data_IF_625941927707
#
_entry.id   IF_625941927707
#
_cell.length_a   1.000
_cell.length_b   1.000
_cell.length_c   1.000
_cell.angle_alpha   90.00
_cell.angle_beta   90.00
_cell.angle_gamma   90.00
#
_symmetry.space_group_name_H-M   'P 1'
#
loop_
_entity.id
_entity.type
_entity.pdbx_description
1 polymer ?
#
# COMPACT_ATOMS: atom_id res chain seq x y z
N UNK A 1 -16.04 -9.39 3.30
CA UNK A 1 -15.95 -8.22 2.42
C UNK A 1 -16.07 -9.50 0.56
N UNK A 2 -17.24 -9.23 0.18
CA UNK A 2 -17.94 -9.62 -0.98
C UNK A 2 -17.06 -8.86 -2.47
N UNK A 3 -15.96 -8.51 -2.21
CA UNK A 3 -15.64 -7.81 -3.67
C UNK A 3 -14.77 -8.51 -4.43
N UNK A 4 -15.48 -9.46 -4.87
CA UNK A 4 -14.79 -10.97 -5.77
C UNK A 4 -15.91 -11.27 -7.13
N UNK A 5 -15.17 -11.81 -8.19
CA UNK A 5 -16.21 -12.31 -9.25
C UNK A 5 -15.64 -13.63 -9.00
N UNK A 6 -16.74 -14.61 -9.52
CA UNK A 6 -16.53 -16.17 -9.51
C UNK A 6 -15.63 -16.62 -10.82
N UNK A 7 -14.74 -17.41 -9.95
CA UNK A 7 -14.10 -18.32 -10.96
C UNK A 7 -14.39 -18.62 -11.82
N UNK A 8 -13.63 -18.95 -13.20
CA UNK A 8 -13.87 -19.04 -14.06
C UNK A 8 -13.76 -18.93 -15.68
N UNK A 9 -14.35 -19.15 -16.88
CA UNK A 9 -13.93 -18.86 -18.25
C UNK A 9 -15.21 -17.73 -18.37
N UNK A 10 -14.53 -16.56 -19.02
CA UNK A 10 -15.49 -16.07 -19.79
C UNK A 10 -15.29 -14.84 -20.97
N UNK A 11 -16.38 -14.84 -21.73
CA UNK A 11 -15.71 -14.00 -22.83
C UNK A 11 -16.25 -13.18 -23.07
N UNK A 12 -15.54 -11.95 -23.33
CA UNK A 12 -15.56 -10.84 -24.08
C UNK A 12 -15.64 -10.65 -25.40
N UNK A 13 -16.82 -9.88 -25.75
CA UNK A 13 -17.21 -9.87 -27.05
C UNK A 13 -17.71 -11.06 -27.92
N UNK A 14 -17.32 -11.41 -28.94
CA UNK A 14 -17.95 -12.59 -29.77
C UNK A 14 -16.38 -13.89 -29.85
N UNK A 15 -15.80 -14.32 -28.89
CA UNK A 15 -14.53 -15.11 -29.14
C UNK A 15 -14.76 -16.27 -29.92
N UNK A 16 -13.66 -16.47 -30.60
CA UNK A 16 -13.34 -17.88 -31.37
C UNK A 16 -12.06 -18.90 -30.82
N UNK A 17 -11.93 -19.69 -31.55
CA UNK A 17 -11.53 -20.78 -30.98
C UNK A 17 -9.52 -20.20 -31.11
N UNK A 18 -9.58 -19.23 -31.98
CA UNK A 18 -8.00 -18.59 -32.18
C UNK A 18 -8.05 -17.38 -31.57
N UNK A 19 -9.07 -17.04 -30.17
CA UNK A 19 -9.01 -15.71 -29.81
C UNK A 19 -8.17 -15.87 -28.47
N UNK A 20 -7.27 -15.14 -28.28
CA UNK A 20 -6.46 -14.75 -26.85
C UNK A 20 -7.17 -15.00 -25.68
N UNK A 21 -6.37 -15.95 -24.91
CA UNK A 21 -6.99 -16.59 -23.57
C UNK A 21 -6.12 -15.18 -22.53
N UNK A 22 -6.22 -14.43 -21.74
CA UNK A 22 -6.06 -13.80 -20.33
C UNK A 22 -6.58 -14.47 -19.55
N UNK A 23 -5.53 -14.50 -18.43
CA UNK A 23 -5.32 -15.13 -17.41
C UNK A 23 -5.47 -13.68 -16.05
N UNK A 24 -6.54 -14.14 -14.93
CA UNK A 24 -6.32 -13.17 -14.00
C UNK A 24 -6.85 -13.57 -12.55
N UNK A 25 -7.18 -12.69 -11.91
CA UNK A 25 -7.45 -12.62 -10.14
C UNK A 25 -8.61 -12.52 -10.19
N UNK A 26 -9.27 -12.94 -9.17
CA UNK A 26 -10.95 -12.72 -9.09
C UNK A 26 -11.07 -11.81 -7.67
N UNK A 27 -10.21 -10.61 -7.72
CA UNK A 27 -10.08 -9.64 -6.98
C UNK A 27 -11.36 -8.46 -8.20
N UNK A 28 -12.31 -7.87 -7.98
CA UNK A 28 -13.15 -7.76 -8.98
C UNK A 28 -12.46 -6.20 -9.72
N UNK A 29 -11.78 -5.50 -9.35
CA UNK A 29 -10.76 -4.64 -9.40
C UNK A 29 -10.03 -4.92 -10.71
N UNK A 30 -9.21 -5.94 -10.22
CA UNK A 30 -8.60 -6.32 -10.93
C UNK A 30 -8.94 -6.95 -12.44
N UNK A 31 -10.41 -7.49 -12.11
CA UNK A 31 -11.37 -8.32 -13.33
C UNK A 31 -11.28 -7.05 -13.99
N UNK A 32 -12.22 -6.33 -13.32
CA UNK A 32 -12.92 -4.71 -14.14
C UNK A 32 -11.85 -4.40 -15.07
N UNK A 33 -10.31 -4.10 -14.48
CA UNK A 33 -9.30 -3.45 -15.34
C UNK A 33 -8.87 -3.74 -16.25
N UNK A 34 -8.74 -5.63 -16.50
CA UNK A 34 -8.31 -5.73 -17.26
C UNK A 34 -9.88 -6.13 -18.56
N UNK A 35 -11.01 -6.63 -18.29
CA UNK A 35 -12.28 -6.25 -19.02
C UNK A 35 -12.45 -5.19 -19.88
N UNK A 36 -11.88 -4.20 -19.07
CA UNK A 36 -11.79 -2.68 -19.55
C UNK A 36 -10.94 -2.79 -20.92
N UNK A 37 -9.94 -2.75 -20.68
CA UNK A 37 -8.03 -2.74 -21.42
C UNK A 37 -8.51 -3.79 -22.69
N UNK A 38 -9.60 -4.98 -22.53
CA UNK A 38 -9.18 -5.63 -23.62
C UNK A 38 -11.21 -5.55 -24.33
N UNK A 39 -11.78 -4.57 -23.51
CA UNK A 39 -13.45 -3.89 -24.23
C UNK A 39 -13.58 -4.42 -25.86
N UNK A 40 -12.35 -4.29 -26.73
CA UNK A 40 -12.46 -3.84 -28.16
C UNK A 40 -11.84 -5.34 -28.46
N UNK A 41 -11.38 -6.31 -27.81
CA UNK A 41 -10.75 -7.71 -28.33
C UNK A 41 -11.47 -8.77 -28.09
N UNK A 42 -12.41 -9.30 -28.85
CA UNK A 42 -12.74 -11.22 -28.78
C UNK A 42 -11.98 -11.59 -27.78
N UNK A 43 -12.01 -12.21 -26.13
CA UNK A 43 -11.19 -12.55 -25.63
C UNK A 43 -11.71 -13.06 -24.57
N UNK A 44 -10.70 -14.68 -24.12
CA UNK A 44 -11.20 -15.27 -22.89
C UNK A 44 -10.52 -14.74 -21.72
N UNK A 45 -10.98 -14.46 -20.74
CA UNK A 45 -10.50 -14.51 -19.59
C UNK A 45 -11.10 -15.26 -18.64
N UNK A 46 -9.76 -16.23 -18.33
CA UNK A 46 -9.98 -17.28 -17.33
C UNK A 46 -9.21 -16.70 -16.06
N UNK A 47 -10.36 -16.50 -15.08
CA UNK A 47 -10.24 -16.20 -13.90
C UNK A 47 -10.04 -17.15 -12.85
N UNK A 48 -8.79 -16.46 -12.07
CA UNK A 48 -8.57 -17.53 -10.74
C UNK A 48 -9.10 -17.38 -9.36
N UNK A 49 -9.33 -18.33 -8.34
CA UNK A 49 -10.00 -18.10 -7.17
C UNK A 49 -8.39 -17.81 -6.61
N UNK A 50 -8.69 -16.70 -6.41
CA UNK A 50 -7.47 -15.75 -5.54
C UNK A 50 -7.73 -15.45 -4.37
N UNK A 51 -9.25 -16.03 -3.49
CA UNK A 51 -9.83 -15.57 -2.73
C UNK A 51 -9.88 -13.70 -2.73
N UNK A 52 -9.69 -13.03 -3.82
CA UNK A 52 -10.59 -11.87 -3.65
C UNK A 52 -8.92 -10.52 -4.07
N UNK A 53 -7.84 -11.26 -4.04
CA UNK A 53 -6.78 -10.55 -3.79
C UNK A 53 -6.21 -10.38 -5.20
N UNK A 54 -5.50 -9.31 -5.36
CA UNK A 54 -5.37 -9.00 -6.43
C UNK A 54 -4.25 -9.84 -6.75
N UNK A 55 -3.04 -9.70 -8.57
CA UNK A 55 -2.28 -10.95 -8.77
C UNK A 55 -0.97 -10.53 -7.89
N UNK A 56 -0.59 -9.87 -8.01
CA UNK A 56 0.77 -9.74 -7.28
C UNK A 56 0.97 -10.06 -5.89
N UNK A 57 -0.31 -10.10 -5.11
CA UNK A 57 -0.46 -10.06 -3.56
C UNK A 57 -0.67 -11.78 -3.50
N UNK A 58 -1.25 -12.05 -4.60
CA UNK A 58 -1.83 -13.62 -4.63
C UNK A 58 -0.87 -14.28 -5.53
N UNK A 59 0.04 -14.19 -5.90
CA UNK A 59 1.42 -14.69 -6.53
C UNK A 59 2.15 -15.06 -5.57
N UNK A 60 2.57 -13.65 -4.77
CA UNK A 60 3.72 -13.91 -3.40
C UNK A 60 2.94 -14.59 -2.78
N UNK A 61 1.43 -14.86 -2.46
CA UNK A 61 0.97 -15.66 -1.46
C UNK A 61 0.90 -17.30 -1.24
N UNK A 62 1.10 -17.88 -3.00
CA UNK A 62 0.56 -18.72 -4.09
C UNK A 62 -0.88 -19.09 -4.44
N UNK A 63 -1.80 -18.00 -3.77
CA UNK A 63 -3.06 -18.41 -4.29
C UNK A 63 -3.23 -18.14 -5.59
N UNK A 64 -1.98 -17.70 -6.66
CA UNK A 64 -2.35 -17.49 -7.79
C UNK A 64 -0.93 -17.80 -7.92
N UNK A 65 -1.23 -19.08 -8.47
CA UNK A 65 -0.23 -20.41 -8.79
C UNK A 65 -0.78 -21.44 -9.59
N UNK A 66 0.45 -22.04 -9.83
CA UNK A 66 0.24 -23.19 -10.31
C UNK A 66 -0.90 -24.55 -10.46
N UNK A 67 -1.37 -24.85 -9.64
CA UNK A 67 -2.28 -25.48 -8.77
C UNK A 67 -3.48 -24.78 -9.15
N UNK A 68 -4.09 -23.94 -9.00
CA UNK A 68 -5.11 -23.32 -8.81
C UNK A 68 -5.49 -22.39 -10.72
N UNK A 69 -3.96 -22.37 -10.93
CA UNK A 69 -4.45 -22.62 -12.44
C UNK A 69 -4.63 -23.74 -13.35
N UNK A 70 -3.78 -24.52 -12.98
CA UNK A 70 -4.13 -26.05 -14.00
C UNK A 70 -5.60 -26.46 -13.55
N UNK A 71 -6.12 -26.55 -12.51
CA UNK A 71 -7.18 -26.77 -11.74
C UNK A 71 -8.63 -26.09 -12.25
N UNK A 72 -8.19 -24.20 -12.96
CA UNK A 72 -9.16 -23.84 -13.83
C UNK A 72 -9.04 -23.89 -15.14
N UNK A 73 -7.71 -24.46 -15.62
CA UNK A 73 -7.92 -25.02 -17.08
C UNK A 73 -8.42 -26.27 -17.42
N UNK A 74 -8.67 -27.15 -16.48
CA UNK A 74 -9.25 -28.26 -16.38
C UNK A 74 -10.77 -28.07 -16.30
N UNK A 75 -10.86 -27.62 -14.82
CA UNK A 75 -12.59 -27.59 -14.89
C UNK A 75 -13.04 -26.55 -15.79
N UNK A 76 -12.70 -25.73 -16.58
CA UNK A 76 -13.22 -25.00 -17.33
C UNK A 76 -13.11 -25.45 -18.78
N UNK A 77 -12.77 -26.73 -18.89
CA UNK A 77 -12.08 -27.26 -20.27
C UNK A 77 -11.78 -26.58 -21.43
N UNK A 78 -10.69 -25.84 -20.73
CA UNK A 78 -10.17 -24.57 -21.87
C UNK A 78 -10.03 -25.56 -23.21
N UNK A 79 -9.14 -26.35 -22.88
CA UNK A 79 -8.56 -27.06 -24.24
C UNK A 79 -9.84 -27.45 -25.25
N UNK A 80 -10.54 -27.65 -24.99
CA UNK A 80 -11.76 -27.85 -25.86
C UNK A 80 -12.35 -26.42 -26.20
N UNK A 81 -12.12 -25.36 -25.44
CA UNK A 81 -12.84 -23.87 -26.32
C UNK A 81 -11.78 -23.54 -26.79
N UNK A 82 -10.49 -23.63 -27.07
CA UNK A 82 -9.18 -22.61 -27.89
C UNK A 82 -8.99 -23.93 -28.79
N UNK A 83 -8.06 -23.56 -30.01
CA UNK A 83 -7.75 -24.21 -30.58
C UNK A 83 -6.19 -24.19 -30.82
N UNK A 84 -5.92 -23.25 -30.22
CA UNK A 84 -4.38 -23.21 -29.50
C UNK A 84 -3.90 -23.44 -28.19
N UNK A 85 -2.31 -23.43 -27.68
CA UNK A 85 -1.91 -24.04 -26.14
C UNK A 85 -1.17 -22.36 -25.56
N UNK A 86 -1.75 -21.34 -25.64
CA UNK A 86 -0.88 -20.35 -25.25
C UNK A 86 -2.18 -19.55 -24.08
N UNK A 87 -1.64 -18.71 -22.91
CA UNK A 87 -2.21 -18.14 -21.70
C UNK A 87 -1.38 -16.73 -21.47
N UNK A 88 -2.09 -15.71 -21.17
CA UNK A 88 -1.10 -14.49 -21.27
C UNK A 88 -1.73 -14.28 -19.92
N UNK A 89 -0.55 -14.17 -18.99
CA UNK A 89 -0.71 -14.25 -17.51
C UNK A 89 0.07 -12.65 -17.73
N UNK A 90 -0.29 -12.03 -16.25
CA UNK A 90 -0.03 -10.79 -16.17
C UNK A 90 1.23 -10.67 -15.90
N UNK A 91 2.55 -9.37 -15.95
CA UNK A 91 3.73 -9.80 -15.59
C UNK A 91 4.47 -10.34 -14.04
N UNK A 92 3.53 -9.61 -13.53
CA UNK A 92 3.79 -9.65 -12.14
C UNK A 92 2.79 -11.17 -11.10
N UNK A 93 2.67 -11.69 -12.22
CA UNK A 93 2.29 -13.28 -11.71
C UNK A 93 3.03 -14.28 -11.55
N UNK A 94 4.53 -13.90 -12.06
CA UNK A 94 5.71 -15.10 -12.92
C UNK A 94 6.20 -15.15 -10.94
N UNK A 95 6.46 -14.81 -10.00
CA UNK A 95 6.49 -15.26 -8.68
C UNK A 95 5.97 -16.31 -7.68
N UNK A 96 4.26 -16.26 -8.91
CA UNK A 96 3.66 -17.92 -8.20
C UNK A 96 3.63 -18.65 -9.72
N UNK A 97 3.88 -18.79 -10.50
CA UNK A 97 3.42 -19.49 -11.80
C UNK A 97 4.75 -19.78 -12.70
N UNK A 98 5.37 -20.93 -12.23
CA UNK A 98 6.04 -21.71 -13.02
C UNK A 98 5.30 -22.07 -14.26
N UNK A 99 6.04 -21.24 -15.33
CA UNK A 99 5.24 -21.55 -17.01
C UNK A 99 5.73 -22.40 -17.33
N UNK A 100 7.18 -23.30 -16.74
CA UNK A 100 7.64 -24.64 -17.64
C UNK A 100 7.19 -25.78 -17.03
N UNK A 101 6.64 -25.79 -15.73
CA UNK A 101 5.61 -26.99 -14.64
C UNK A 101 4.14 -26.47 -15.70
N UNK A 102 3.32 -25.76 -15.79
CA UNK A 102 2.46 -25.29 -16.60
C UNK A 102 2.52 -26.36 -17.50
N UNK A 103 3.40 -25.63 -18.61
CA UNK A 103 3.27 -26.55 -20.26
C UNK A 103 3.51 -27.89 -19.81
N UNK A 104 4.31 -28.21 -19.04
CA UNK A 104 4.40 -29.73 -19.01
C UNK A 104 3.59 -30.41 -18.33
N UNK A 105 2.20 -29.73 -17.63
CA UNK A 105 1.30 -30.40 -17.02
C UNK A 105 0.17 -30.66 -18.18
N UNK A 106 -0.10 -29.37 -18.13
CA UNK A 106 -1.41 -28.65 -19.47
C UNK A 106 -1.13 -28.85 -20.69
N UNK A 107 -0.01 -28.52 -21.22
CA UNK A 107 0.81 -28.46 -22.34
C UNK A 107 0.16 -26.84 -22.76
N UNK A 108 -0.24 -25.98 -21.64
CA UNK A 108 -0.62 -24.88 -22.33
C UNK A 108 0.99 -23.89 -22.18
N UNK A 109 1.35 -23.14 -22.93
CA UNK A 109 2.36 -22.20 -22.98
C UNK A 109 1.90 -20.77 -22.01
N UNK A 110 2.46 -20.74 -21.56
CA UNK A 110 2.26 -18.65 -20.72
C UNK A 110 3.39 -18.29 -21.15
N UNK A 111 2.75 -16.95 -21.54
CA UNK A 111 3.06 -16.10 -21.91
C UNK A 111 3.30 -14.95 -20.93
N UNK A 112 3.57 -13.67 -20.26
CA UNK A 112 4.18 -13.39 -19.81
C UNK A 112 3.51 -11.56 -20.64
N UNK A 113 2.60 -11.31 -20.85
CA UNK A 113 2.09 -10.21 -21.17
C UNK A 113 2.59 -8.70 -20.31
N UNK A 114 2.47 -7.26 -20.63
CA UNK A 114 2.54 -6.41 -19.88
C UNK A 114 2.11 -6.03 -18.48
N UNK A 115 2.76 -5.71 -17.39
CA UNK A 115 2.56 -4.75 -15.76
C UNK A 115 1.05 -4.09 -15.61
N UNK A 116 0.84 -3.67 -16.81
CA UNK A 116 -0.53 -2.64 -17.08
C UNK A 116 -1.34 -3.28 -17.80
N UNK A 117 -2.46 -3.26 -17.94
CA UNK A 117 -3.37 -3.90 -18.53
C UNK A 117 -4.03 -3.52 -19.91
N UNK A 118 -3.51 -1.97 -19.94
CA UNK A 118 -4.00 -0.82 -20.70
C UNK A 118 -2.59 -0.67 -22.09
N UNK A 119 -1.37 -1.66 -21.62
CA UNK A 119 -0.90 -1.83 -22.64
C UNK A 119 -0.81 -3.17 -23.49
N UNK A 120 -2.01 -3.96 -23.22
CA UNK A 120 -2.48 -5.41 -23.77
C UNK A 120 -2.48 -5.00 -24.92
N UNK A 121 -3.20 -4.31 -25.50
CA UNK A 121 -3.58 -4.40 -27.30
C UNK A 121 -2.27 -3.78 -28.28
N UNK A 122 -1.39 -3.15 -27.42
CA UNK A 122 0.28 -2.70 -28.48
C UNK A 122 0.85 -4.10 -27.83
N UNK A 123 0.69 -4.95 -27.23
CA UNK A 123 1.56 -6.23 -26.60
C UNK A 123 1.24 -7.23 -27.94
N UNK A 124 -0.27 -7.40 -27.85
CA UNK A 124 -0.82 -8.02 -29.10
C UNK A 124 -0.47 -7.40 -30.07
N UNK A 125 -0.40 -6.53 -30.93
CA UNK A 125 0.00 -5.86 -32.16
C UNK A 125 1.36 -6.47 -32.32
N UNK A 126 2.36 -6.41 -31.09
CA UNK A 126 3.66 -6.60 -31.10
C UNK A 126 4.10 -8.20 -31.15
N UNK A 127 3.17 -8.94 -31.53
CA UNK A 127 3.19 -10.49 -31.48
C UNK A 127 3.51 -11.21 -30.77
N UNK A 128 2.64 -10.58 -29.23
CA UNK A 128 3.12 -11.17 -28.07
C UNK A 128 4.48 -10.97 -27.44
N UNK A 129 4.82 -9.81 -27.70
CA UNK A 129 6.47 -9.50 -27.27
C UNK A 129 6.34 -8.53 -26.55
N UNK A 130 6.75 -8.18 -25.11
CA UNK A 130 6.07 -7.15 -23.87
C UNK A 130 7.92 -6.62 -24.00
N UNK A 131 7.43 -5.51 -24.39
CA UNK A 131 8.38 -4.72 -24.42
C UNK A 131 9.31 -3.62 -22.45
N UNK A 132 10.26 -3.58 -22.87
CA UNK A 132 10.74 -3.10 -21.47
C UNK A 132 10.20 -2.04 -20.74
N UNK A 133 9.60 -1.23 -21.43
CA UNK A 133 8.72 0.01 -20.54
C UNK A 133 7.19 -1.29 -20.34
N UNK A 134 6.57 -2.20 -20.81
CA UNK A 134 5.45 -2.98 -20.43
C UNK A 134 5.99 -3.72 -19.36
N UNK A 135 7.35 -3.95 -18.59
CA UNK A 135 7.62 -5.19 -18.23
C UNK A 135 7.84 -4.19 -16.81
N UNK A 136 8.18 -3.11 -16.58
CA UNK A 136 8.29 -1.94 -15.46
C UNK A 136 7.27 -1.04 -14.95
N UNK A 137 6.89 -1.26 -13.70
CA UNK A 137 6.00 -0.50 -13.59
C UNK A 137 6.74 0.90 -12.59
N UNK A 138 6.82 2.18 -13.39
CA UNK A 138 7.00 3.14 -12.49
C UNK A 138 5.81 3.58 -11.75
N UNK A 139 6.63 3.97 -10.50
CA UNK A 139 6.04 4.64 -9.42
C UNK A 139 5.91 6.04 -9.09
N UNK A 140 5.47 6.32 -9.54
CA UNK A 140 5.83 8.28 -9.96
C UNK A 140 5.19 8.66 -8.35
N UNK A 141 4.88 10.11 -8.96
CA UNK A 141 4.46 10.73 -7.36
C UNK A 141 2.90 10.96 -7.74
N UNK A 142 2.25 10.46 -8.66
CA UNK A 142 0.89 10.44 -8.92
C UNK A 142 0.66 9.38 -8.67
N UNK A 143 1.47 7.92 -8.63
CA UNK A 143 0.90 6.74 -8.09
C UNK A 143 0.85 7.01 -6.07
N UNK A 144 1.73 7.77 -5.93
CA UNK A 144 1.99 7.58 -4.20
C UNK A 144 0.89 8.58 -3.99
N UNK A 145 0.81 9.63 -4.38
CA UNK A 145 -0.36 10.17 -3.86
C UNK A 145 -1.47 9.74 -3.87
N UNK A 146 -2.09 8.52 -4.71
CA UNK A 146 -3.31 7.83 -4.75
C UNK A 146 -3.36 6.74 -3.93
N UNK A 147 -2.35 6.96 -2.71
CA UNK A 147 -1.84 5.65 -1.70
C UNK A 147 -2.62 6.39 -0.33
N UNK A 148 -1.92 8.00 -0.55
CA UNK A 148 -1.99 8.44 0.61
C UNK A 148 -3.11 8.36 1.62
N UNK A 149 -4.29 8.36 0.70
CA UNK A 149 -5.58 8.14 1.36
C UNK A 149 -5.73 6.79 2.24
N UNK A 150 -5.66 5.78 2.01
CA UNK A 150 -5.29 4.29 2.33
C UNK A 150 -4.45 4.61 4.12
N UNK A 151 -3.31 5.50 3.92
CA UNK A 151 -2.50 5.52 4.93
C UNK A 151 -3.10 6.88 6.05
N UNK A 152 -3.98 8.22 5.47
CA UNK A 152 -4.40 8.84 6.16
C UNK A 152 -5.86 8.61 7.12
N UNK A 153 -6.44 8.10 6.18
CA UNK A 153 -7.94 7.46 7.14
C UNK A 153 -7.38 6.31 8.20
N UNK A 154 -6.26 5.79 8.25
CA UNK A 154 -6.48 4.76 9.97
C UNK A 154 -5.56 5.67 10.66
N UNK A 155 -4.46 6.98 10.03
CA UNK A 155 -3.74 7.58 11.07
C UNK A 155 -4.47 8.86 11.82
N UNK A 156 -5.76 9.35 11.14
CA UNK A 156 -6.52 10.22 11.28
C UNK A 156 -7.89 9.71 12.20
N UNK A 157 -8.09 8.32 12.02
CA UNK A 157 -9.10 7.15 13.21
C UNK A 157 -8.37 7.10 14.36
N UNK A 158 -7.26 6.72 14.18
CA UNK A 158 -6.08 6.65 15.76
C UNK A 158 -5.70 8.00 16.11
N UNK A 159 -5.66 8.59 15.35
CA UNK A 159 -5.36 10.28 15.89
C UNK A 159 -6.04 10.67 16.48
N UNK A 160 -7.38 11.06 16.02
CA UNK A 160 -8.81 11.16 16.41
C UNK A 160 -9.00 10.72 18.38
N UNK A 161 -8.70 9.29 18.35
CA UNK A 161 -9.07 8.48 19.72
C UNK A 161 -8.11 9.07 20.57
N UNK A 162 -6.57 8.90 20.17
CA UNK A 162 -5.65 9.48 21.56
C UNK A 162 -6.34 11.24 21.17
N UNK A 163 -6.51 11.81 20.56
CA UNK A 163 -6.73 12.83 20.64
C UNK A 163 -7.92 13.45 21.59
N UNK A 164 -9.06 12.48 21.49
CA UNK A 164 -9.82 12.31 22.60
C UNK A 164 -9.50 12.00 23.82
N UNK A 165 -8.75 11.36 24.04
CA UNK A 165 -7.83 10.93 25.12
C UNK A 165 -7.64 11.89 26.30
N UNK A 166 -6.35 12.78 25.35
CA UNK A 166 -5.54 13.19 25.44
C UNK A 166 -6.57 15.00 26.34
N UNK A 167 -7.62 14.95 25.34
CA UNK A 167 -8.39 15.92 25.80
C UNK A 167 -9.12 16.13 27.21
N UNK A 168 -9.95 14.82 27.28
CA UNK A 168 -10.15 14.25 28.60
C UNK A 168 -9.46 14.07 29.19
N UNK A 169 -7.90 14.15 29.21
CA UNK A 169 -6.81 14.63 29.86
C UNK A 169 -6.91 15.92 30.49
N UNK A 170 -6.56 16.87 29.90
CA UNK A 170 -6.34 18.33 29.58
C UNK A 170 -7.52 18.89 30.46
N UNK A 171 -8.97 18.13 30.46
CA UNK A 171 -10.09 18.52 30.87
C UNK A 171 -10.28 18.32 32.71
N UNK A 172 -9.08 17.43 32.45
CA UNK A 172 -9.39 16.81 33.94
C UNK A 172 -8.21 17.67 34.87
N UNK A 173 -7.11 18.05 34.64
CA UNK A 173 -6.32 18.99 34.64
C UNK A 173 -6.53 20.39 34.78
N UNK A 174 -7.62 20.72 33.59
CA UNK A 174 -8.08 22.05 33.57
C UNK A 174 -8.81 22.52 35.08
N UNK A 175 -9.21 21.29 35.99
CA UNK A 175 -10.17 21.31 36.55
C UNK A 175 -11.57 21.98 36.41
N UNK A 176 -12.05 20.80 35.08
CA UNK A 176 -13.53 20.80 34.60
C UNK A 176 -13.78 22.30 33.99
N UNK A 177 -12.58 23.11 33.72
CA UNK A 177 -12.58 24.29 32.94
C UNK A 177 -12.58 24.07 31.60
N UNK A 178 -13.28 24.28 30.41
CA UNK A 178 -13.30 23.88 29.67
C UNK A 178 -12.52 24.79 28.41
N UNK A 179 -11.97 26.57 29.07
CA UNK A 179 -11.27 27.34 28.15
C UNK A 179 -9.61 26.43 28.26
N UNK A 180 -9.86 27.03 29.48
CA UNK A 180 -7.86 25.55 30.11
C UNK A 180 -7.64 25.01 29.47
N UNK A 181 -8.65 23.49 29.07
CA UNK A 181 -8.49 22.55 29.00
C UNK A 181 -8.02 22.66 27.07
N UNK A 182 -8.99 23.61 26.23
CA UNK A 182 -8.68 23.56 24.86
C UNK A 182 -7.17 23.88 25.20
N UNK A 183 -6.48 25.09 25.61
CA UNK A 183 -5.04 25.95 25.78
C UNK A 183 -4.62 24.84 25.69
N UNK A 184 -4.42 24.11 27.48
CA UNK A 184 -4.01 22.84 27.25
C UNK A 184 -3.59 21.64 25.91
N UNK A 185 -4.29 21.31 25.14
CA UNK A 185 -4.97 20.74 24.07
C UNK A 185 -4.28 21.15 22.92
N UNK A 186 -3.85 22.04 22.75
CA UNK A 186 -3.50 22.78 21.63
C UNK A 186 -1.91 22.41 21.26
N UNK A 187 -1.24 22.06 22.07
CA UNK A 187 0.10 21.35 22.06
C UNK A 187 0.20 19.96 21.61
N UNK A 188 -0.29 19.13 22.18
CA UNK A 188 -1.10 17.71 21.92
C UNK A 188 -1.54 17.82 20.23
N UNK A 189 -2.60 18.59 19.98
CA UNK A 189 -3.16 18.34 18.72
C UNK A 189 -2.47 18.83 17.81
N UNK A 190 -1.88 20.02 17.63
CA UNK A 190 -0.91 20.17 16.57
C UNK A 190 0.62 19.44 16.60
N UNK A 191 0.59 18.71 17.43
CA UNK A 191 1.69 17.22 17.36
C UNK A 191 1.13 15.74 16.63
N UNK A 192 -0.26 15.90 16.83
CA UNK A 192 -0.76 14.46 16.25
C UNK A 192 -1.27 15.14 14.73
N UNK A 193 -1.46 16.01 14.73
CA UNK A 193 -1.80 16.91 12.85
C UNK A 193 -0.12 16.78 12.30
N UNK A 194 0.49 17.51 12.98
CA UNK A 194 1.59 17.31 12.29
C UNK A 194 2.01 16.15 11.84
N UNK A 195 2.57 14.88 12.95
CA UNK A 195 2.94 13.78 12.56
C UNK A 195 1.89 12.88 11.40
N UNK A 196 0.44 13.10 11.30
CA UNK A 196 -0.18 12.71 10.16
C UNK A 196 0.39 13.02 8.90
N UNK A 197 0.38 14.01 8.41
CA UNK A 197 1.08 14.82 7.45
C UNK A 197 2.71 14.71 7.56
N UNK A 198 3.29 14.35 8.46
CA UNK A 198 4.59 14.49 7.91
C UNK A 198 4.59 12.88 7.44
N UNK A 199 4.41 11.84 8.33
CA UNK A 199 5.01 10.50 8.42
C UNK A 199 3.72 10.05 7.02
N UNK A 200 2.63 10.26 7.09
CA UNK A 200 1.03 9.33 6.12
C UNK A 200 1.25 10.38 5.02
N UNK A 201 1.38 11.76 4.76
CA UNK A 201 1.30 12.65 3.52
C UNK A 201 3.04 12.54 3.31
N UNK A 202 3.61 13.20 3.59
CA UNK A 202 4.88 13.89 3.30
C UNK A 202 5.91 12.88 2.59
N UNK A 203 5.65 11.92 4.04
CA UNK A 203 7.07 11.16 3.52
C UNK A 203 7.16 9.66 2.54
N UNK A 204 5.23 8.94 2.04
CA UNK A 204 5.44 8.89 0.90
C UNK A 204 5.55 9.58 -0.39
N UNK A 205 4.95 11.47 -0.25
CA UNK A 205 5.49 11.72 -1.35
C UNK A 205 6.66 11.66 -1.98
N UNK A 206 7.32 12.35 -0.94
CA UNK A 206 9.22 12.60 -0.77
C UNK A 206 10.02 11.46 -0.86
N UNK A 207 9.50 9.93 -1.12
CA UNK A 207 10.18 8.69 -0.76
C UNK A 207 11.44 8.68 -1.58
N UNK A 208 11.34 9.01 -2.89
CA UNK A 208 12.72 8.75 -3.70
C UNK A 208 14.13 9.34 -3.36
N UNK A 209 13.73 10.74 -2.79
CA UNK A 209 14.39 11.78 -2.08
C UNK A 209 15.12 11.46 -1.07
N UNK A 210 14.19 10.85 -0.40
CA UNK A 210 15.16 10.35 1.56
C UNK A 210 15.44 9.01 1.59
N UNK A 211 16.93 9.53 2.28
CA UNK A 211 17.90 8.63 2.86
C UNK A 211 17.21 7.54 3.16
N UNK A 212 18.27 6.51 3.02
CA UNK A 212 18.07 5.19 3.53
C UNK A 212 16.79 4.53 3.41
N UNK A 213 17.04 2.82 3.54
CA UNK A 213 16.26 1.93 2.99
C UNK A 213 14.72 1.70 4.05
N UNK A 214 15.00 1.70 5.41
CA UNK A 214 14.27 1.63 6.44
C UNK A 214 12.85 3.07 6.83
N UNK A 215 11.82 2.89 6.85
CA UNK A 215 10.94 3.42 6.87
C UNK A 215 10.78 4.63 7.94
N UNK A 216 11.22 4.03 9.08
CA UNK A 216 11.50 4.97 10.50
C UNK A 216 12.19 6.10 9.94
N UNK A 217 13.21 5.39 9.26
CA UNK A 217 14.20 6.49 9.11
C UNK A 217 14.07 7.87 8.16
N UNK A 218 12.98 7.21 7.17
CA UNK A 218 12.48 8.28 6.03
C UNK A 218 11.58 9.20 6.84
N UNK A 219 10.22 8.80 7.72
CA UNK A 219 9.79 9.19 8.73
C UNK A 219 10.01 10.00 9.47
N UNK A 220 11.45 9.71 10.33
CA UNK A 220 11.91 10.49 10.97
C UNK A 220 12.73 12.09 10.63
N UNK A 221 13.25 12.04 9.56
CA UNK A 221 13.80 12.61 8.30
C UNK A 221 12.97 13.86 7.68
N UNK A 222 11.77 13.81 7.77
CA UNK A 222 10.57 13.96 7.52
C UNK A 222 9.97 15.19 8.72
N UNK A 223 9.40 13.96 9.96
CA UNK A 223 9.46 14.50 10.83
C UNK A 223 9.91 15.33 11.70
N UNK A 224 11.48 15.75 11.62
CA UNK A 224 12.21 16.16 12.28
C UNK A 224 12.32 17.59 12.04
N UNK A 225 12.40 18.00 10.72
CA UNK A 225 11.90 19.19 9.98
C UNK A 225 10.54 19.76 10.33
N UNK A 226 9.83 19.26 9.97
CA UNK A 226 8.20 19.45 10.35
C UNK A 226 7.87 20.00 11.87
N UNK A 227 8.75 19.35 12.14
CA UNK A 227 8.71 19.93 14.28
C UNK A 227 9.23 21.39 14.24
N UNK A 228 10.82 21.21 13.52
CA UNK A 228 11.30 22.76 13.46
C UNK A 228 10.50 24.13 12.75
N UNK A 229 9.96 23.28 11.76
CA UNK A 229 8.26 24.25 11.34
C UNK A 229 7.34 24.80 12.08
N UNK A 230 7.04 23.93 12.94
CA UNK A 230 6.14 24.43 13.90
C UNK A 230 6.62 24.93 15.23
N UNK A 231 7.78 24.73 15.91
CA UNK A 231 8.31 25.59 16.79
C UNK A 231 8.55 26.78 16.23
N UNK A 232 8.49 26.97 15.08
CA UNK A 232 9.22 28.28 14.10
C UNK A 232 7.95 29.36 14.37
N UNK A 233 6.82 28.97 14.41
CA UNK A 233 4.93 29.31 13.81
C UNK A 233 5.09 29.74 15.28
N UNK A 234 5.47 29.09 16.53
CA UNK A 234 5.06 29.67 17.61
C UNK A 234 5.85 30.53 18.30
N UNK A 235 4.66 31.37 18.95
CA UNK A 235 5.22 33.27 19.65
C UNK A 235 5.73 32.57 20.89
N UNK A 236 6.87 32.60 21.36
CA UNK A 236 7.21 32.34 22.58
C UNK A 236 7.27 30.49 23.23
N UNK A 237 7.26 29.76 22.62
CA UNK A 237 6.99 28.32 23.47
C UNK A 237 7.81 28.12 24.60
N UNK A 238 7.27 27.61 25.60
CA UNK A 238 8.09 27.23 26.65
C UNK A 238 9.52 25.96 26.28
N UNK A 239 10.17 26.05 26.76
CA UNK A 239 11.47 24.41 26.55
C UNK A 239 10.77 23.40 26.92
N UNK A 240 10.08 22.97 27.78
CA UNK A 240 9.07 21.71 27.65
C UNK A 240 8.41 21.59 26.47
N UNK A 241 7.66 22.65 26.25
CA UNK A 241 6.81 22.36 24.76
C UNK A 241 7.54 22.25 23.60
N UNK A 242 8.43 22.99 23.30
CA UNK A 242 9.48 22.78 22.67
C UNK A 242 9.99 21.66 22.48
N UNK A 243 10.50 21.00 23.70
CA UNK A 243 10.63 19.39 23.22
C UNK A 243 9.90 18.50 23.69
N UNK A 244 8.74 18.84 23.68
CA UNK A 244 7.75 17.66 23.02
C UNK A 244 7.33 17.76 21.51
N UNK A 245 7.56 18.70 20.88
CA UNK A 245 7.24 19.06 19.57
C UNK A 245 8.23 18.32 19.07
N UNK A 246 9.55 18.35 19.44
CA UNK A 246 10.51 17.92 18.64
C UNK A 246 11.01 16.24 18.72
N UNK A 247 10.37 15.73 19.85
CA UNK A 247 10.79 14.13 20.30
C UNK A 247 8.84 13.58 19.71
N UNK A 248 8.18 14.69 20.07
CA UNK A 248 7.13 13.30 19.50
C UNK A 248 6.79 13.68 18.33
N UNK A 249 6.84 14.36 17.30
CA UNK A 249 6.48 14.47 16.00
C UNK A 249 6.95 13.74 15.16
N UNK A 250 8.25 13.57 15.35
CA UNK A 250 9.48 12.94 14.50
C UNK A 250 9.17 10.82 14.50
N UNK A 251 8.76 11.39 16.20
CA UNK A 251 8.76 10.18 16.80
C UNK A 251 7.22 9.57 15.88
N UNK A 252 6.06 9.76 16.05
CA UNK A 252 4.61 9.57 15.23
C UNK A 252 5.15 9.43 14.01
N UNK A 253 5.77 10.10 13.47
CA UNK A 253 5.92 10.36 11.43
C UNK A 253 7.03 8.90 11.75
N UNK A 254 7.59 8.85 12.14
CA UNK A 254 8.61 7.36 11.86
C UNK A 254 7.85 6.23 11.80
N UNK A 255 6.89 5.83 12.53
CA UNK A 255 6.09 4.79 13.10
C UNK A 255 4.75 4.74 11.85
N UNK A 256 4.36 6.14 11.51
CA UNK A 256 3.18 6.41 10.55
C UNK A 256 4.01 5.94 9.30
N UNK A 257 5.35 6.47 8.78
CA UNK A 257 5.91 6.35 7.96
C UNK A 257 6.10 4.63 7.36
N UNK A 258 6.34 3.38 8.60
CA UNK A 258 6.53 2.62 8.57
C UNK A 258 5.23 1.51 7.86
N UNK A 259 4.15 2.13 8.36
CA UNK A 259 2.79 1.30 7.58
C UNK A 259 2.98 1.46 6.12
N UNK A 260 3.62 2.27 5.19
CA UNK A 260 3.93 2.40 4.16
C UNK A 260 4.78 1.41 3.21
N UNK A 261 5.46 0.61 4.36
CA UNK A 261 6.59 -0.88 3.91
C UNK A 261 5.65 -1.35 2.72
N UNK A 262 4.28 -1.58 2.56
CA UNK A 262 3.57 -2.69 2.21
C UNK A 262 3.43 -2.44 0.73
N UNK A 263 3.69 -0.68 0.75
CA UNK A 263 3.56 0.02 -1.11
C UNK A 263 4.64 0.16 -1.09
N UNK A 264 5.51 -0.11 -1.37
CA UNK A 264 6.85 0.42 -2.12
C UNK A 264 7.33 -1.02 -1.97
N UNK A 265 8.77 -1.59 -3.19
CA UNK A 265 9.85 -2.18 -3.37
C UNK A 265 10.66 -2.18 -2.70
N UNK A 266 11.05 -1.06 -1.74
CA UNK A 266 12.42 -1.25 -1.25
C UNK A 266 12.71 -1.78 0.15
N UNK A 267 11.45 -2.63 0.85
CA UNK A 267 11.98 -3.21 1.72
C UNK A 267 11.59 -4.75 1.51
N UNK A 268 12.57 -5.46 2.00
CA UNK A 268 12.33 -7.32 2.57
C UNK A 268 11.59 -7.28 3.73
N UNK A 269 10.57 -8.63 3.49
CA UNK A 269 9.91 -8.68 4.75
C UNK A 269 10.71 -9.12 6.06
N UNK A 270 11.81 -9.54 5.42
CA UNK A 270 13.31 -9.87 6.69
C UNK A 270 13.85 -8.50 6.81
N UNK A 271 13.80 -7.36 6.42
CA UNK A 271 14.89 -6.15 6.34
C UNK A 271 13.33 -5.75 7.55
N UNK A 272 11.55 -5.55 6.86
CA UNK A 272 10.92 -4.69 8.04
C UNK A 272 10.86 -5.50 9.35
N UNK A 273 11.23 -6.65 9.32
CA UNK A 273 11.23 -7.27 10.89
C UNK A 273 11.97 -6.82 11.64
N UNK A 274 13.44 -6.90 11.01
CA UNK A 274 14.51 -5.96 11.69
C UNK A 274 14.44 -4.67 12.33
N UNK A 275 13.52 -3.99 11.03
CA UNK A 275 13.09 -2.67 11.58
C UNK A 275 12.59 -2.33 12.44
N UNK A 276 11.07 -3.18 12.33
CA UNK A 276 10.57 -2.65 13.52
C UNK A 276 11.04 -3.44 15.01
N UNK A 277 11.66 -4.29 14.81
CA UNK A 277 12.06 -4.99 16.28
C UNK A 277 13.33 -3.70 16.96
N UNK A 278 14.06 -2.34 16.04
CA UNK A 278 14.94 -1.79 16.52
C UNK A 278 13.63 -0.38 16.19
N UNK A 279 13.31 0.28 15.31
CA UNK A 279 12.69 1.17 15.40
C UNK A 279 11.50 1.10 16.54
N UNK A 280 10.78 0.66 16.64
CA UNK A 280 9.28 0.60 17.22
C UNK A 280 9.48 0.72 18.93
N UNK A 281 10.41 0.29 19.70
CA UNK A 281 10.81 0.39 20.71
C UNK A 281 10.66 2.15 20.75
N UNK A 282 11.92 2.21 19.97
CA UNK A 282 12.71 3.81 19.88
C UNK A 282 11.34 5.13 20.00
N UNK A 283 9.97 4.45 18.80
CA UNK A 283 9.44 5.34 18.55
C UNK A 283 8.22 5.52 19.93
N UNK A 284 7.76 4.50 20.54
CA UNK A 284 7.19 4.45 21.28
C UNK A 284 7.83 5.18 23.31
N UNK A 285 9.11 4.98 23.04
CA UNK A 285 10.01 5.65 24.06
C UNK A 285 10.29 6.43 23.68
N UNK A 286 10.24 7.64 22.85
CA UNK A 286 9.91 8.72 22.07
C UNK A 286 8.48 9.58 22.44
N UNK A 287 7.28 8.80 22.03
CA UNK A 287 6.39 9.58 22.15
C UNK A 287 5.87 9.21 23.54
N UNK A 288 6.28 8.27 24.69
CA UNK A 288 6.21 8.32 25.82
C UNK A 288 6.75 9.29 26.60
N UNK A 289 7.59 9.53 26.05
CA UNK A 289 8.68 11.04 26.74
C UNK A 289 8.40 12.30 26.56
N UNK A 290 7.63 12.32 25.33
CA UNK A 290 6.52 13.69 24.78
C UNK A 290 6.08 13.88 25.55
N UNK A 291 5.22 12.46 25.90
CA UNK A 291 3.56 12.67 27.55
C UNK A 291 3.85 12.92 28.46
N UNK A 292 4.82 12.65 28.78
CA UNK A 292 6.02 12.66 30.09
C UNK A 292 5.86 14.49 29.90
N UNK A 293 6.65 14.81 29.07
CA UNK A 293 7.20 16.06 29.19
C UNK A 293 6.43 17.05 29.25
N UNK A 294 5.38 17.00 28.14
CA UNK A 294 3.89 17.46 28.47
C UNK A 294 3.37 17.69 29.62
N UNK A 295 3.04 16.30 30.71
CA UNK A 295 2.87 16.23 31.66
C UNK A 295 3.36 17.07 32.72
N UNK A 296 4.37 17.35 32.57
CA UNK A 296 5.19 17.75 33.33
C UNK A 296 5.07 19.66 33.48
N UNK A 297 4.91 20.13 31.68
CA UNK A 297 4.72 21.39 31.28
C UNK A 297 3.47 21.48 31.64
N UNK A 298 2.45 20.92 31.95
CA UNK A 298 1.24 20.96 32.54
C UNK A 298 1.01 21.45 34.72
N UNK A 299 1.79 20.71 34.92
CA UNK A 299 1.80 20.78 36.29
C UNK A 299 2.70 21.74 36.17
N UNK A 300 3.33 22.66 36.04
CA UNK A 300 4.66 23.62 35.97
C UNK A 300 4.07 24.79 35.67
N UNK A 301 3.04 24.70 34.90
CA UNK A 301 2.41 25.82 34.44
C UNK A 301 1.08 26.38 35.16
#
# INVERSE_FOLDING_TARGET
MNYRVDAGLYAIGEPTAESPVFVTANYKLTFDLLRRAVASIDSWILVLDTLGINVWCAAGKGSFGNDELLDRIESSRLADVVSHRKLVLPQLAAPGVAGHEVKALSGFQVIYGPVSAEDIPEFLKNGFKAEERMRTKCFGFMDRLALVPMEVVPAVKSGLLAAAGLFVLCFLFAGFSTLKALEYFIIPAVSIGTSIIAGAVLTPLFLPWLPGRAFSIKGFVIGLPSAFTVVSFMHNPGVLETAVLLISIPAVAAYLAMNFTGSSTFTSLSGVRKEICLALPLEIGGTGAGLLLWIIALLGA
#
